data_IF_454683848087
#
_entry.id   IF_454683848087
#
_cell.length_a   1.000
_cell.length_b   1.000
_cell.length_c   1.000
_cell.angle_alpha   90.00
_cell.angle_beta   90.00
_cell.angle_gamma   90.00
#
_symmetry.space_group_name_H-M   'P 1'
#
loop_
_entity.id
_entity.type
_entity.pdbx_description
1 polymer ?
#
# COMPACT_ATOMS: atom_id res chain seq x y z
N UNK A 1 -8.03 -11.86 30.07
CA UNK A 1 -8.46 -10.69 28.93
C UNK A 1 -9.78 -11.29 28.61
N UNK A 2 -11.08 -10.57 29.18
CA UNK A 2 -11.92 -10.46 28.60
C UNK A 2 -12.06 -9.63 26.52
N UNK A 3 -12.03 -11.09 25.93
CA UNK A 3 -12.07 -10.82 24.62
C UNK A 3 -13.85 -9.85 24.04
N UNK A 4 -13.58 -8.48 24.00
CA UNK A 4 -14.71 -8.32 23.10
C UNK A 4 -14.89 -8.67 21.66
N UNK A 5 -16.57 -9.46 21.67
CA UNK A 5 -17.30 -9.57 20.54
C UNK A 5 -16.79 -8.95 19.25
N UNK A 6 -15.77 -9.32 17.91
CA UNK A 6 -15.70 -9.25 16.89
C UNK A 6 -16.90 -8.16 16.21
N UNK A 7 -16.67 -6.75 15.94
CA UNK A 7 -17.35 -5.92 15.39
C UNK A 7 -17.65 -6.25 13.84
N UNK A 8 -18.47 -5.32 13.00
CA UNK A 8 -18.32 -5.39 12.05
C UNK A 8 -17.11 -4.24 11.33
N UNK A 9 -16.37 -4.77 10.21
CA UNK A 9 -15.41 -3.82 9.65
C UNK A 9 -14.18 -4.07 10.78
N UNK A 10 -13.91 -4.86 11.60
CA UNK A 10 -13.14 -4.49 12.12
C UNK A 10 -12.32 -5.98 11.70
N UNK A 11 -10.48 -5.97 11.67
CA UNK A 11 -9.99 -6.93 10.91
C UNK A 11 -10.50 -8.49 11.37
N UNK A 12 -10.77 -8.53 12.20
CA UNK A 12 -11.48 -10.01 12.97
C UNK A 12 -12.73 -10.84 12.65
N UNK A 13 -13.65 -10.05 12.25
CA UNK A 13 -14.54 -9.80 11.95
C UNK A 13 -14.94 -10.13 10.33
N UNK A 14 -13.96 -9.35 9.28
CA UNK A 14 -13.76 -9.63 7.86
C UNK A 14 -12.88 -10.46 7.85
N UNK A 15 -11.90 -11.08 8.68
CA UNK A 15 -11.22 -12.81 8.54
C UNK A 15 -12.08 -13.27 8.67
N UNK A 16 -12.95 -13.51 9.63
CA UNK A 16 -14.10 -14.86 10.24
C UNK A 16 -15.03 -15.04 8.90
N UNK A 17 -15.24 -13.94 8.20
CA UNK A 17 -16.47 -13.22 7.15
C UNK A 17 -15.58 -14.15 5.57
N UNK A 18 -14.49 -13.75 5.84
CA UNK A 18 -13.73 -14.56 4.16
C UNK A 18 -13.71 -16.04 4.95
N UNK A 19 -13.19 -16.59 5.87
CA UNK A 19 -13.16 -17.91 5.93
C UNK A 19 -14.72 -18.56 5.84
N UNK A 20 -15.58 -18.26 6.14
CA UNK A 20 -16.74 -18.66 6.20
C UNK A 20 -17.59 -18.83 4.58
N UNK A 21 -16.93 -17.80 3.78
CA UNK A 21 -16.75 -17.93 2.48
C UNK A 21 -16.36 -18.59 1.68
N UNK A 22 -15.31 -19.21 2.01
CA UNK A 22 -14.43 -20.18 1.43
C UNK A 22 -14.69 -21.73 2.01
N UNK A 23 -15.87 -21.73 2.36
CA UNK A 23 -16.64 -23.18 2.67
C UNK A 23 -16.06 -23.58 4.37
N UNK A 24 -15.52 -22.41 5.09
CA UNK A 24 -15.38 -22.98 6.12
C UNK A 24 -14.01 -23.28 6.74
N UNK A 25 -12.66 -23.85 6.27
CA UNK A 25 -11.40 -23.71 6.04
C UNK A 25 -10.76 -23.19 4.97
N UNK A 26 -9.70 -22.44 5.35
CA UNK A 26 -8.87 -21.63 4.87
C UNK A 26 -7.55 -21.94 5.14
N UNK A 27 -6.49 -22.01 4.27
CA UNK A 27 -4.95 -21.60 4.58
C UNK A 27 -4.75 -20.40 4.55
N UNK A 28 -3.52 -20.22 5.74
CA UNK A 28 -3.19 -18.81 6.02
C UNK A 28 -2.96 -18.36 4.83
N UNK A 29 -2.45 -18.51 3.95
CA UNK A 29 -1.85 -17.60 2.58
C UNK A 29 -3.34 -17.44 1.59
N UNK A 30 -3.83 -18.34 1.31
CA UNK A 30 -5.72 -17.98 0.55
C UNK A 30 -6.16 -16.62 1.60
N UNK A 31 -6.59 -17.11 3.34
CA UNK A 31 -7.09 -15.86 3.78
C UNK A 31 -5.93 -14.96 3.68
N UNK A 32 -4.98 -14.40 3.81
CA UNK A 32 -4.19 -13.42 3.17
C UNK A 32 -4.44 -12.64 1.93
N UNK A 33 -3.88 -13.66 0.55
CA UNK A 33 -4.97 -13.16 -0.56
C UNK A 33 -6.55 -12.50 -0.27
N UNK A 34 -7.39 -13.16 0.46
CA UNK A 34 -8.63 -13.08 0.27
C UNK A 34 -8.74 -11.75 1.12
N UNK A 35 -8.22 -11.35 1.93
CA UNK A 35 -8.29 -10.21 2.75
C UNK A 35 -7.36 -8.75 2.61
N UNK A 36 -6.66 -8.78 1.20
CA UNK A 36 -5.21 -7.96 0.20
C UNK A 36 -5.68 -6.66 0.86
N UNK A 37 -6.51 -5.86 1.28
CA UNK A 37 -6.67 -5.14 1.60
C UNK A 37 -5.97 -4.23 3.22
N UNK A 38 -6.28 -5.54 3.84
CA UNK A 38 -6.07 -5.03 5.34
C UNK A 38 -5.14 -5.42 6.02
N UNK A 39 -3.94 -6.15 5.77
CA UNK A 39 -3.32 -6.91 6.28
C UNK A 39 -2.37 -7.15 5.63
N UNK A 40 -1.11 -6.46 5.73
CA UNK A 40 0.29 -6.79 4.57
C UNK A 40 1.48 -7.74 5.42
N UNK A 41 0.96 -8.47 6.52
CA UNK A 41 2.07 -9.48 6.73
C UNK A 41 0.85 -10.45 7.67
N UNK A 42 1.84 -11.83 7.26
CA UNK A 42 0.71 -13.24 7.99
C UNK A 42 0.79 -13.28 9.98
N UNK A 43 1.84 -12.26 10.12
CA UNK A 43 2.09 -12.43 12.12
C UNK A 43 1.29 -11.59 11.99
N UNK A 44 0.78 -10.30 11.56
CA UNK A 44 -0.22 -9.55 11.94
C UNK A 44 -1.23 -9.99 11.63
N UNK A 45 -1.76 -10.33 10.78
CA UNK A 45 -3.28 -11.09 10.82
C UNK A 45 -3.35 -12.08 11.83
N UNK A 46 -2.05 -13.09 12.15
CA UNK A 46 -2.51 -13.94 13.01
C UNK A 46 -2.80 -12.95 14.54
N UNK A 47 -2.02 -12.27 14.84
CA UNK A 47 -2.08 -11.15 16.24
C UNK A 47 -3.31 -10.62 16.26
N UNK A 48 -4.19 -10.01 15.02
CA UNK A 48 -5.24 -9.37 15.21
C UNK A 48 -6.32 -10.35 14.44
N UNK A 49 -6.51 -11.40 14.19
CA UNK A 49 -7.51 -11.41 13.58
C UNK A 49 -7.77 -12.90 14.17
N UNK A 50 -6.47 -14.05 14.45
CA UNK A 50 -6.65 -15.21 14.50
C UNK A 50 -6.56 -15.62 16.01
N UNK A 51 -5.41 -14.95 16.99
CA UNK A 51 -5.49 -15.17 17.96
C UNK A 51 -6.96 -14.77 18.81
N UNK A 52 -7.63 -13.10 18.59
CA UNK A 52 -8.44 -13.24 19.20
C UNK A 52 -9.68 -13.86 19.08
N UNK A 53 -10.25 -14.43 17.44
CA UNK A 53 -11.14 -14.76 17.11
C UNK A 53 -10.93 -16.45 17.74
N UNK A 54 -9.72 -17.25 17.45
CA UNK A 54 -9.37 -18.24 18.36
C UNK A 54 -9.74 -18.42 20.13
N UNK A 55 -9.53 -17.28 20.88
CA UNK A 55 -9.65 -17.37 22.18
C UNK A 55 -10.96 -16.78 22.17
N UNK A 56 -12.00 -16.69 21.14
CA UNK A 56 -13.35 -16.28 21.52
C UNK A 56 -14.10 -17.78 21.22
N UNK A 57 -13.22 -18.90 20.26
CA UNK A 57 -13.56 -20.06 20.22
C UNK A 57 -14.57 -20.38 18.80
N UNK A 58 -14.40 -19.26 18.41
CA UNK A 58 -14.61 -19.25 17.07
C UNK A 58 -14.38 -19.59 15.93
N UNK A 59 -12.77 -20.08 15.80
CA UNK A 59 -12.05 -20.52 14.81
C UNK A 59 -11.15 -21.47 15.80
N UNK A 60 -10.69 -22.67 14.92
CA UNK A 60 -9.87 -23.52 15.75
C UNK A 60 -8.59 -23.69 14.58
N UNK A 61 -7.20 -23.52 14.68
CA UNK A 61 -6.29 -23.50 14.24
C UNK A 61 -5.89 -25.42 13.77
N UNK A 62 -5.76 -25.60 12.83
CA UNK A 62 -5.00 -26.79 12.09
C UNK A 62 -3.80 -26.36 11.63
N UNK A 63 -3.09 -27.55 12.11
CA UNK A 63 -1.89 -27.47 11.17
C UNK A 63 -1.58 -27.30 9.40
N UNK A 64 -2.61 -27.28 8.94
CA UNK A 64 -2.65 -26.52 7.55
C UNK A 64 -3.15 -25.62 7.38
N UNK A 65 -3.95 -24.59 8.32
CA UNK A 65 -4.89 -23.83 7.96
C UNK A 65 -5.62 -23.46 8.93
N UNK A 66 -7.17 -23.35 8.99
CA UNK A 66 -7.77 -22.15 10.17
C UNK A 66 -9.02 -22.93 9.39
N UNK A 67 -9.73 -23.10 10.10
CA UNK A 67 -11.31 -24.36 10.77
C UNK A 67 -12.28 -23.29 11.07
N UNK A 68 -13.37 -22.89 10.55
CA UNK A 68 -14.22 -22.03 11.53
C UNK A 68 -14.93 -23.67 12.21
N UNK A 69 -15.36 -22.72 13.57
CA UNK A 69 -16.23 -23.54 14.65
C UNK A 69 -17.94 -23.52 14.06
N UNK A 70 -18.90 -24.33 14.86
CA UNK A 70 -20.18 -24.21 14.59
C UNK A 70 -20.90 -22.90 15.35
N UNK A 71 -20.00 -22.78 16.33
CA UNK A 71 -20.46 -21.25 16.97
C UNK A 71 -20.09 -19.94 16.24
N UNK A 72 -18.60 -20.28 15.27
CA UNK A 72 -18.50 -18.70 14.73
C UNK A 72 -19.73 -19.01 13.54
N UNK A 73 -19.97 -20.00 12.98
CA UNK A 73 -20.79 -20.13 11.80
C UNK A 73 -22.07 -19.74 12.22
N UNK A 74 -22.62 -20.24 13.34
CA UNK A 74 -24.14 -19.24 13.86
C UNK A 74 -23.69 -17.85 14.46
N UNK A 75 -22.32 -17.51 14.40
CA UNK A 75 -22.52 -15.63 14.88
C UNK A 75 -22.40 -15.22 13.72
N UNK A 76 -22.05 -15.60 12.55
CA UNK A 76 -21.86 -14.73 11.10
C UNK A 76 -23.69 -15.19 10.70
N UNK A 77 -23.90 -16.16 10.41
CA UNK A 77 -25.64 -16.47 10.03
C UNK A 77 -26.78 -15.40 10.74
N UNK A 78 -26.37 -15.11 11.89
CA UNK A 78 -26.93 -14.25 12.66
C UNK A 78 -26.73 -12.55 13.00
N UNK A 79 -25.64 -12.55 12.35
CA UNK A 79 -25.02 -11.11 11.68
C UNK A 79 -25.91 -10.96 10.58
N UNK A 80 -25.73 -12.21 9.21
CA UNK A 80 -26.03 -11.84 8.25
C UNK A 80 -27.87 -11.02 7.85
N UNK A 81 -28.41 -12.05 8.55
CA UNK A 81 -29.92 -11.58 8.88
C UNK A 81 -30.13 -10.92 9.62
N UNK A 82 -29.40 -9.71 10.18
CA UNK A 82 -29.46 -8.63 10.41
C UNK A 82 -29.05 -7.54 9.31
N UNK A 83 -28.57 -7.92 8.32
CA UNK A 83 -28.25 -7.29 7.25
C UNK A 83 -29.40 -6.73 6.35
N UNK A 84 -30.21 -7.23 6.46
CA UNK A 84 -31.12 -7.16 5.21
C UNK A 84 -32.21 -6.11 5.66
N UNK A 85 -31.86 -5.19 6.35
CA UNK A 85 -32.65 -3.70 6.68
C UNK A 85 -32.34 -2.86 5.48
N UNK A 86 -32.58 -3.21 4.28
CA UNK A 86 -32.30 -2.48 2.75
C UNK A 86 -31.87 -1.22 3.40
N UNK A 87 -31.02 -0.45 3.25
CA UNK A 87 -30.45 0.79 3.35
C UNK A 87 -30.69 1.13 1.91
N UNK A 88 -31.71 2.10 1.85
CA UNK A 88 -32.36 2.63 0.28
C UNK A 88 -31.44 3.10 0.28
N UNK A 89 -30.43 2.33 -1.39
CA UNK A 89 -29.88 2.83 -2.15
C UNK A 89 -30.59 4.33 -2.94
N UNK A 90 -30.03 5.32 -2.55
CA UNK A 90 -30.01 6.29 -3.07
C UNK A 90 -29.66 6.77 -4.79
N UNK A 91 -30.70 6.80 -5.76
CA UNK A 91 -29.79 6.79 -6.77
C UNK A 91 -28.50 7.61 -6.75
N UNK A 92 -27.39 7.06 -7.69
CA UNK A 92 -26.21 7.91 -8.24
C UNK A 92 -27.11 9.09 -8.49
N UNK A 93 -26.72 10.45 -7.97
CA UNK A 93 -26.29 11.45 -8.40
C UNK A 93 -25.53 11.59 -9.65
N UNK A 94 -25.73 12.04 -10.52
CA UNK A 94 -24.74 12.42 -11.90
C UNK A 94 -23.86 13.41 -11.42
N UNK A 95 -22.86 12.77 -11.61
CA UNK A 95 -21.42 13.89 -11.21
C UNK A 95 -21.19 15.41 -12.27
N UNK A 96 -21.04 16.09 -11.24
CA UNK A 96 -21.42 17.59 -12.20
C UNK A 96 -20.16 17.43 -13.04
N UNK A 97 -20.62 18.31 -13.86
CA UNK A 97 -19.62 18.15 -15.28
C UNK A 97 -18.35 19.00 -15.12
N UNK A 98 -17.15 17.98 -15.43
CA UNK A 98 -15.89 18.31 -15.41
C UNK A 98 -15.63 19.65 -15.81
N UNK A 99 -15.18 20.75 -15.60
CA UNK A 99 -14.49 21.81 -16.01
C UNK A 99 -13.05 21.23 -16.53
N UNK A 100 -12.38 21.08 -17.87
CA UNK A 100 -11.32 20.80 -18.50
C UNK A 100 -10.35 21.93 -17.54
N UNK A 101 -9.11 21.18 -17.24
CA UNK A 101 -7.96 21.88 -17.20
C UNK A 101 -7.39 22.76 -17.88
N UNK A 102 -7.42 23.92 -17.93
CA UNK A 102 -6.48 24.92 -18.00
C UNK A 102 -5.14 24.52 -18.84
N UNK A 103 -4.46 23.72 -19.37
CA UNK A 103 -3.09 23.38 -19.58
C UNK A 103 -2.44 24.95 -19.86
N UNK A 104 -3.37 25.99 -20.46
CA UNK A 104 -2.24 27.16 -20.72
C UNK A 104 -1.34 27.94 -19.56
N UNK A 105 -2.17 27.80 -18.09
CA UNK A 105 -1.53 29.14 -17.06
C UNK A 105 -0.27 28.42 -16.93
N UNK A 106 0.38 27.07 -16.79
CA UNK A 106 1.59 26.22 -16.67
C UNK A 106 2.84 26.36 -17.13
N UNK A 107 2.62 26.80 -18.29
CA UNK A 107 3.86 27.40 -19.28
C UNK A 107 4.15 28.49 -19.57
N UNK A 108 3.50 29.63 -18.75
CA UNK A 108 3.46 30.99 -19.58
C UNK A 108 4.86 31.59 -18.29
N UNK A 109 5.18 30.58 -17.29
CA UNK A 109 5.94 30.84 -16.26
C UNK A 109 7.59 31.07 -16.66
N UNK A 110 7.68 30.56 -17.60
CA UNK A 110 9.04 31.18 -17.93
C UNK A 110 9.30 31.88 -18.65
N UNK A 111 7.89 33.10 -19.19
CA UNK A 111 8.56 34.42 -19.41
C UNK A 111 8.58 34.93 -18.36
N UNK A 112 7.90 34.98 -17.21
CA UNK A 112 7.79 36.13 -15.70
C UNK A 112 9.03 35.67 -14.82
N UNK A 113 9.98 35.15 -15.38
CA UNK A 113 11.30 34.94 -14.58
C UNK A 113 11.99 36.82 -14.50
N UNK A 114 12.19 37.07 -13.94
CA UNK A 114 12.90 38.21 -13.25
C UNK A 114 14.10 38.20 -13.68
N UNK A 115 15.20 39.21 -14.14
CA UNK A 115 16.56 39.53 -15.06
C UNK A 115 17.35 38.99 -13.38
N UNK A 116 18.07 37.55 -13.85
CA UNK A 116 18.90 37.13 -12.97
C UNK A 116 18.38 36.15 -12.31
N UNK A 117 17.47 35.50 -12.40
CA UNK A 117 16.46 34.32 -11.51
C UNK A 117 16.90 33.16 -12.26
N UNK A 118 18.16 33.05 -13.11
CA UNK A 118 18.77 31.86 -13.68
C UNK A 118 20.59 31.63 -13.40
N UNK A 119 20.89 32.92 -13.09
CA UNK A 119 22.86 33.50 -12.53
C UNK A 119 23.41 32.42 -12.24
N UNK A 120 22.32 31.68 -11.38
CA UNK A 120 22.96 30.82 -10.37
C UNK A 120 23.07 29.12 -10.43
N UNK A 121 22.80 28.94 -12.16
CA UNK A 121 23.11 27.74 -12.92
C UNK A 121 24.10 27.85 -13.44
N UNK A 122 25.33 28.97 -13.60
CA UNK A 122 26.54 29.36 -14.38
C UNK A 122 27.53 29.64 -13.01
N UNK A 123 27.31 29.29 -12.40
CA UNK A 123 28.14 29.19 -10.80
C UNK A 123 28.87 28.03 -11.06
N UNK A 124 30.22 27.24 -10.97
CA UNK A 124 30.78 26.32 -10.45
C UNK A 124 30.95 25.84 -9.64
N UNK A 125 30.32 24.79 -9.31
CA UNK A 125 29.74 23.79 -7.96
C UNK A 125 31.53 23.59 -7.33
N UNK A 126 32.23 24.77 -5.94
CA UNK A 126 32.90 23.91 -6.06
C UNK A 126 33.30 22.61 -4.84
N UNK A 127 33.66 21.43 -5.10
CA UNK A 127 33.85 20.38 -3.79
C UNK A 127 35.36 20.05 -3.60
N UNK A 128 35.57 20.49 -2.92
CA UNK A 128 36.91 19.92 -1.74
C UNK A 128 37.94 20.91 -2.55
N UNK A 129 37.60 22.12 -2.48
CA UNK A 129 38.74 23.30 -3.37
C UNK A 129 38.99 23.13 -4.85
N UNK A 130 37.76 22.01 -5.59
CA UNK A 130 38.25 21.80 -7.07
C UNK A 130 37.08 22.41 -7.71
N UNK A 131 37.26 22.84 -8.74
CA UNK A 131 35.91 23.78 -9.57
C UNK A 131 35.29 22.47 -10.52
N UNK A 132 34.16 22.17 -10.44
CA UNK A 132 33.88 21.04 -11.22
C UNK A 132 33.35 22.14 -12.19
N UNK A 133 33.52 21.16 -13.48
CA UNK A 133 32.80 22.12 -14.91
C UNK A 133 31.22 21.60 -14.89
N UNK A 134 30.13 21.91 -14.84
CA UNK A 134 28.71 21.36 -15.47
C UNK A 134 29.15 21.81 -17.13
N UNK A 135 28.79 20.23 -17.25
CA UNK A 135 28.68 19.49 -19.36
C UNK A 135 30.03 19.40 -19.71
N UNK A 136 30.93 18.82 -18.59
CA UNK A 136 32.31 17.71 -20.26
C UNK A 136 31.64 15.99 -19.50
N UNK A 137 31.07 16.05 -20.35
CA UNK A 137 30.71 14.49 -20.83
C UNK A 137 31.98 13.62 -19.88
N UNK A 138 32.18 12.81 -19.92
CA UNK A 138 32.66 11.42 -19.28
C UNK A 138 33.68 11.18 -20.62
N UNK A 139 34.99 11.67 -20.47
CA UNK A 139 35.85 11.12 -20.78
C UNK A 139 36.89 10.16 -20.48
N UNK A 140 36.75 9.18 -20.14
CA UNK A 140 37.23 7.99 -19.86
C UNK A 140 38.19 8.05 -20.09
N UNK A 141 39.73 9.11 -20.15
CA UNK A 141 40.69 8.51 -20.51
C UNK A 141 41.62 7.07 -20.34
N UNK A 142 41.47 6.04 -21.19
CA UNK A 142 41.88 5.26 -21.46
C UNK A 142 43.23 5.05 -21.13
N UNK A 143 44.08 4.77 -19.97
CA UNK A 143 44.89 4.74 -19.79
C UNK A 143 45.76 3.29 -20.96
N UNK A 144 46.37 3.82 -22.03
CA UNK A 144 46.65 3.46 -23.15
C UNK A 144 48.08 3.60 -23.58
N UNK A 145 49.17 3.26 -22.85
CA UNK A 145 50.61 2.74 -23.26
C UNK A 145 51.54 3.99 -23.39
N UNK A 146 52.71 3.66 -23.17
CA UNK A 146 53.92 4.11 -23.70
C UNK A 146 55.17 4.68 -23.00
N UNK A 147 56.22 3.72 -23.15
CA UNK A 147 57.63 3.79 -22.02
C UNK A 147 58.26 4.79 -23.06
N UNK A 148 59.35 5.12 -22.00
CA UNK A 148 60.38 5.28 -22.44
C UNK A 148 61.59 5.38 -21.29
N UNK A 149 62.83 4.85 -21.37
CA UNK A 149 64.21 4.88 -20.59
C UNK A 149 64.93 6.42 -20.59
N UNK A 150 65.16 6.28 -19.60
CA UNK A 150 66.69 6.69 -19.51
C UNK A 150 67.35 6.95 -18.12
N UNK A 151 68.32 6.44 -17.28
CA UNK A 151 69.42 6.82 -17.04
C UNK A 151 70.71 5.38 -16.15
#
# INVERSE_FOLDING_TARGET
>A
MQGSLPRRGTPAFDALERVHSLGGKASIHQLLAAVNSNFRSPTRLDKLAIQPLALLGFVTRLKTGIQITPAGQVFIESNAAKSSIGAKVLPSQPAPPTKPLHSASAFDVIEARRPGALDYRNIPSLMGGVRVPYRSSCQVTGQSGGGDGND
#
